data_IF_420906932899
#
_entry.id   IF_420906932899
#
_cell.length_a   1.000
_cell.length_b   1.000
_cell.length_c   1.000
_cell.angle_alpha   90.00
_cell.angle_beta   90.00
_cell.angle_gamma   90.00
#
_symmetry.space_group_name_H-M   'P 1'
#
loop_
_entity.id
_entity.type
_entity.pdbx_description
1 polymer ?
#
# COMPACT_ATOMS: atom_id res chain seq x y z
N UNK A 1 11.87 18.07 6.15
CA UNK A 1 11.05 18.29 5.72
C UNK A 1 11.53 18.62 5.19
N UNK A 2 11.43 18.30 5.00
CA UNK A 2 11.09 18.76 4.61
C UNK A 2 11.45 19.05 3.54
N UNK A 3 10.66 18.98 3.70
CA UNK A 3 10.53 19.18 2.92
C UNK A 3 10.67 19.76 1.66
N UNK A 4 10.33 20.25 2.03
CA UNK A 4 10.33 21.10 0.81
C UNK A 4 11.14 20.91 0.70
N UNK A 5 11.55 21.33 0.86
CA UNK A 5 12.23 21.94 0.31
C UNK A 5 11.57 22.02 -0.53
N UNK A 6 11.78 22.25 -0.28
CA UNK A 6 11.97 22.59 -1.00
C UNK A 6 11.93 22.25 -1.63
N UNK A 7 11.84 22.67 -1.71
CA UNK A 7 11.43 22.86 -2.22
C UNK A 7 11.86 22.93 -2.92
N UNK A 8 11.51 23.30 -3.31
CA UNK A 8 11.09 23.74 -3.69
C UNK A 8 11.78 24.01 -4.47
N UNK A 9 11.54 24.07 -4.61
CA UNK A 9 11.67 24.51 -5.29
C UNK A 9 11.95 24.33 -6.18
N UNK A 10 12.07 24.39 -6.20
CA UNK A 10 11.92 24.41 -7.40
C UNK A 10 12.18 24.40 -8.16
N UNK A 11 12.39 23.96 -8.07
CA UNK A 11 12.00 24.42 -8.86
C UNK A 11 11.23 24.74 -9.71
N UNK A 12 11.30 24.33 -9.63
CA UNK A 12 10.25 25.04 -10.20
C UNK A 12 10.44 25.36 -11.18
N UNK A 13 10.82 25.41 -11.84
CA UNK A 13 10.95 25.99 -12.57
C UNK A 13 10.87 25.55 -14.09
N UNK A 14 11.19 25.11 -13.51
CA UNK A 14 11.42 25.03 -14.49
C UNK A 14 10.19 24.17 -15.48
N UNK A 15 10.21 24.04 -15.30
CA UNK A 15 10.05 23.84 -15.74
C UNK A 15 9.27 23.95 -16.32
N UNK A 16 9.30 24.47 -16.37
CA UNK A 16 8.38 24.95 -16.74
C UNK A 16 7.55 24.34 -17.96
N UNK A 17 7.08 24.66 -18.89
CA UNK A 17 6.74 24.36 -19.65
C UNK A 17 5.70 22.82 -19.96
N UNK A 18 7.18 22.51 -20.06
CA UNK A 18 7.08 20.71 -19.65
C UNK A 18 6.36 20.55 -18.37
N UNK A 19 6.91 21.24 -17.46
CA UNK A 19 7.10 20.81 -16.14
C UNK A 19 5.35 21.05 -15.73
N UNK A 20 4.71 21.36 -16.61
CA UNK A 20 3.28 21.36 -16.16
C UNK A 20 2.88 20.05 -16.08
N UNK A 21 2.60 19.36 -17.22
CA UNK A 21 2.69 17.92 -17.07
C UNK A 21 2.70 17.34 -15.76
N UNK A 22 4.19 17.23 -15.70
CA UNK A 22 4.76 16.46 -13.72
C UNK A 22 3.82 17.12 -12.72
N UNK A 23 3.65 18.15 -12.96
CA UNK A 23 3.01 18.92 -11.99
C UNK A 23 1.40 18.32 -11.62
N UNK A 24 0.48 18.26 -12.66
CA UNK A 24 -0.35 17.87 -12.13
C UNK A 24 -0.69 15.98 -11.78
N UNK A 25 0.53 15.26 -12.20
CA UNK A 25 0.88 14.10 -11.28
C UNK A 25 1.31 14.31 -9.91
N UNK A 26 1.97 15.41 -10.09
CA UNK A 26 2.09 15.64 -8.42
C UNK A 26 1.03 15.93 -7.43
N UNK A 27 0.55 16.78 -8.21
CA UNK A 27 -0.53 17.45 -7.30
C UNK A 27 -2.21 16.04 -7.02
N UNK A 28 -2.10 15.69 -8.14
CA UNK A 28 -3.11 14.44 -7.72
C UNK A 28 -2.54 13.43 -7.03
N UNK A 29 -1.43 13.31 -6.92
CA UNK A 29 -0.74 12.75 -5.94
C UNK A 29 -0.63 12.73 -4.39
N UNK A 30 -0.43 14.39 -4.04
CA UNK A 30 -1.39 14.71 -2.66
C UNK A 30 -2.40 14.95 -2.50
N UNK A 31 -3.45 14.91 -3.26
CA UNK A 31 -4.65 14.39 -3.27
C UNK A 31 -4.98 13.10 -2.89
N UNK A 32 -4.69 12.06 -3.29
CA UNK A 32 -4.83 10.89 -3.23
C UNK A 32 -4.78 10.27 -2.03
N UNK A 33 -5.10 9.50 -1.47
CA UNK A 33 -5.07 8.36 -0.66
C UNK A 33 -5.26 6.96 -1.05
N UNK A 34 -5.09 6.46 -0.04
CA UNK A 34 -4.59 4.97 -0.42
C UNK A 34 -5.03 3.93 0.51
N UNK A 35 -5.45 2.80 0.00
CA UNK A 35 -5.77 1.57 1.38
C UNK A 35 -5.08 0.39 0.84
N UNK A 36 -4.40 -0.05 1.60
CA UNK A 36 -3.76 -0.80 1.54
C UNK A 36 -3.95 -2.40 2.29
N UNK A 37 -4.89 -3.38 1.73
CA UNK A 37 -5.18 -4.73 2.53
C UNK A 37 -3.76 -5.23 3.02
N UNK A 38 -4.40 -5.68 4.12
CA UNK A 38 -2.99 -6.68 4.63
C UNK A 38 -3.54 -7.99 5.05
N UNK A 39 -2.97 -9.48 4.70
CA UNK A 39 -3.70 -10.34 4.86
C UNK A 39 -2.29 -11.21 5.81
N UNK A 40 -2.39 -11.34 6.67
CA UNK A 40 -1.42 -12.54 7.86
C UNK A 40 -1.96 -13.64 8.11
N UNK A 41 -1.20 -14.64 7.18
CA UNK A 41 -2.13 -15.80 7.59
C UNK A 41 -1.99 -15.99 9.05
N UNK A 42 -1.56 -15.47 10.04
CA UNK A 42 -1.66 -16.25 11.56
C UNK A 42 -0.53 -15.24 12.47
N UNK A 43 -1.26 -14.80 13.98
CA UNK A 43 -0.21 -14.17 14.69
C UNK A 43 0.52 -15.03 14.93
N UNK A 44 1.77 -14.13 14.58
CA UNK A 44 3.14 -14.51 14.99
C UNK A 44 4.15 -13.72 14.55
N UNK A 45 5.27 -13.66 15.54
CA UNK A 45 5.97 -12.58 15.85
C UNK A 45 6.97 -11.75 14.82
N UNK A 46 7.40 -13.18 14.23
CA UNK A 46 7.82 -12.91 12.70
C UNK A 46 7.33 -11.98 11.69
N UNK A 47 5.84 -12.57 11.79
CA UNK A 47 5.30 -12.16 10.96
C UNK A 47 4.60 -10.69 11.20
N UNK A 48 3.85 -10.44 12.61
CA UNK A 48 3.74 -9.23 13.11
C UNK A 48 4.86 -8.55 13.00
N UNK A 49 5.87 -8.60 13.01
CA UNK A 49 7.08 -7.76 12.84
C UNK A 49 7.32 -7.00 11.32
N UNK A 50 7.25 -8.36 10.64
CA UNK A 50 6.67 -8.02 9.02
C UNK A 50 5.76 -7.15 8.56
N UNK A 51 4.57 -7.12 9.23
CA UNK A 51 3.65 -6.23 8.72
C UNK A 51 4.07 -4.68 9.61
N UNK A 52 4.62 -4.79 10.72
CA UNK A 52 4.29 -3.54 11.28
C UNK A 52 5.70 -3.10 10.50
N UNK A 53 6.39 -3.26 10.14
CA UNK A 53 7.66 -2.89 9.90
C UNK A 53 7.31 -2.07 8.29
N UNK A 54 6.52 -3.10 8.00
CA UNK A 54 5.91 -2.67 6.02
C UNK A 54 4.61 -1.30 6.96
N UNK A 55 3.59 -1.40 7.64
CA UNK A 55 3.26 0.13 8.02
C UNK A 55 3.87 1.20 8.55
N UNK A 56 5.14 1.27 9.19
CA UNK A 56 6.17 2.00 9.38
C UNK A 56 6.55 2.73 8.24
N UNK A 57 6.80 2.02 7.19
CA UNK A 57 7.82 2.46 6.22
C UNK A 57 7.00 3.26 5.03
N UNK A 58 5.58 2.56 5.20
CA UNK A 58 4.34 3.02 4.38
C UNK A 58 4.06 4.50 5.11
N UNK A 59 3.33 4.46 6.48
CA UNK A 59 4.09 5.74 7.03
C UNK A 59 4.19 6.70 7.38
N UNK A 60 5.36 6.45 7.00
CA UNK A 60 6.82 7.40 7.00
C UNK A 60 6.77 8.29 5.66
N UNK A 61 6.32 7.31 4.65
CA UNK A 61 6.17 8.02 3.23
C UNK A 61 4.88 9.07 2.75
N UNK A 62 3.81 8.24 3.16
CA UNK A 62 2.40 8.89 2.96
C UNK A 62 1.76 9.44 3.87
N UNK A 63 2.13 9.17 4.77
CA UNK A 63 1.60 9.94 6.34
C UNK A 63 0.40 9.65 6.59
N UNK A 64 -0.54 10.27 6.77
CA UNK A 64 -2.34 10.18 6.60
C UNK A 64 -2.67 9.93 5.58
N UNK A 65 -2.03 9.73 4.43
CA UNK A 65 -2.46 10.16 3.31
C UNK A 65 -2.74 8.20 2.99
N UNK A 66 -2.55 7.58 4.03
CA UNK A 66 -2.67 5.40 4.08
C UNK A 66 -3.75 5.27 4.97
N UNK A 67 -4.29 4.11 4.39
CA UNK A 67 -5.29 3.54 5.69
C UNK A 67 -4.96 2.23 5.23
N UNK A 68 -5.05 1.23 6.35
CA UNK A 68 -4.45 0.02 6.22
C UNK A 68 -5.71 -0.93 6.90
N UNK A 69 -6.11 -1.73 6.15
CA UNK A 69 -7.11 -2.67 6.39
C UNK A 69 -6.15 -4.45 6.57
N UNK A 70 -6.06 -4.35 7.94
CA UNK A 70 -5.12 -5.62 8.40
C UNK A 70 -5.86 -6.66 9.18
N UNK A 71 -5.90 -7.80 8.59
CA UNK A 71 -6.69 -8.72 8.50
C UNK A 71 -5.70 -10.25 9.21
N UNK A 72 -5.98 -10.65 9.58
CA UNK A 72 -5.27 -12.27 9.75
C UNK A 72 -6.27 -13.93 9.82
N UNK A 73 -5.74 -14.27 9.37
CA UNK A 73 -6.59 -15.35 8.47
C UNK A 73 -6.88 -16.43 9.70
N UNK A 74 -5.51 -16.42 10.95
CA UNK A 74 -5.69 -17.45 12.09
C UNK A 74 -5.44 -18.84 11.65
N UNK A 75 -4.24 -18.88 10.37
CA UNK A 75 -3.90 -20.04 10.07
C UNK A 75 -4.31 -21.24 9.26
N UNK A 76 -5.51 -20.42 8.25
CA UNK A 76 -6.67 -20.59 7.65
C UNK A 76 -6.31 -20.55 6.51
N UNK A 77 -6.28 -21.01 5.20
CA UNK A 77 -6.47 -21.05 3.71
C UNK A 77 -7.46 -20.60 3.20
N UNK A 78 -8.50 -21.16 3.22
CA UNK A 78 -9.47 -20.56 2.82
C UNK A 78 -9.82 -19.41 3.62
N UNK A 79 -9.68 -18.93 5.04
CA UNK A 79 -9.87 -17.57 5.30
C UNK A 79 -8.76 -16.29 4.68
N UNK A 80 -7.98 -16.81 4.07
CA UNK A 80 -7.05 -15.79 2.80
C UNK A 80 -7.93 -15.90 2.28
N UNK A 81 -8.08 -16.35 1.70
CA UNK A 81 -8.69 -16.34 -0.02
C UNK A 81 -10.20 -15.56 0.26
N UNK A 82 -11.11 -15.89 1.05
CA UNK A 82 -12.17 -14.45 1.97
C UNK A 82 -11.61 -13.46 2.13
N UNK A 83 -9.87 -13.26 2.50
CA UNK A 83 -9.63 -11.62 2.80
C UNK A 83 -9.38 -11.11 1.80
N UNK A 84 -8.81 -12.30 1.21
CA UNK A 84 -8.58 -11.34 -0.22
C UNK A 84 -9.70 -10.89 -1.27
N UNK A 85 -10.67 -11.77 -1.23
CA UNK A 85 -11.88 -11.54 -1.98
C UNK A 85 -12.58 -9.80 -1.51
N UNK A 86 -12.16 -9.80 0.12
CA UNK A 86 -12.87 -8.81 0.54
C UNK A 86 -12.74 -7.42 -0.19
N UNK A 87 -10.74 -7.66 -0.04
CA UNK A 87 -10.14 -6.73 -0.05
C UNK A 87 -10.08 -6.37 -2.24
N UNK A 88 -10.56 -7.47 -2.85
CA UNK A 88 -10.81 -6.84 -4.08
C UNK A 88 -12.24 -6.42 -4.25
N UNK A 89 -13.10 -6.59 -3.39
CA UNK A 89 -14.05 -5.90 -3.72
C UNK A 89 -14.46 -4.52 -2.98
N UNK A 90 -13.24 -4.08 -2.04
CA UNK A 90 -13.31 -2.49 -1.26
C UNK A 90 -12.64 -2.52 -2.40
N UNK A 91 -11.35 -2.59 -3.14
CA UNK A 91 -10.91 -1.88 -4.29
C UNK A 91 -9.74 -1.36 -3.87
N UNK A 92 -8.84 -2.07 -2.73
CA UNK A 92 -7.43 -1.50 -1.66
C UNK A 92 -6.48 -1.00 -3.56
N UNK A 93 -5.79 -0.30 -2.85
CA UNK A 93 -4.24 -0.40 -4.25
C UNK A 93 -3.66 -0.92 -4.13
N UNK A 94 -3.13 -1.39 -3.12
CA UNK A 94 -1.99 -2.45 -2.42
C UNK A 94 -2.28 -3.50 -1.72
N UNK A 95 -2.18 -4.77 -2.02
CA UNK A 95 -2.24 -5.69 -0.88
C UNK A 95 -0.83 -6.40 -0.69
N UNK A 96 -0.69 -6.26 0.81
CA UNK A 96 0.51 -7.32 1.56
C UNK A 96 -0.05 -8.54 1.76
N UNK A 97 0.56 -9.49 1.32
CA UNK A 97 0.38 -10.83 1.86
C UNK A 97 1.33 -11.95 2.51
N UNK A 98 1.21 -11.26 3.48
CA UNK A 98 2.12 -11.81 4.46
C UNK A 98 1.98 -13.10 5.19
N UNK A 99 3.02 -14.40 4.54
CA UNK A 99 3.21 -15.69 4.09
C UNK A 99 2.73 -16.51 3.57
N UNK A 100 3.25 -17.34 2.57
CA UNK A 100 2.57 -17.71 1.77
C UNK A 100 1.73 -18.51 0.76
N UNK A 101 0.80 -19.07 2.29
CA UNK A 101 -0.65 -19.23 1.94
C UNK A 101 -1.66 -17.78 1.82
N UNK A 102 -1.09 -17.00 1.97
CA UNK A 102 -1.52 -15.61 2.10
C UNK A 102 -1.22 -15.27 0.34
N UNK A 103 -0.20 -15.59 0.46
CA UNK A 103 0.13 -14.82 -1.26
C UNK A 103 -0.35 -15.58 -2.30
N UNK A 104 -0.71 -17.12 -2.27
CA UNK A 104 -0.99 -18.07 -2.72
C UNK A 104 -2.35 -17.02 -3.20
N UNK A 105 -2.81 -16.95 -2.16
CA UNK A 105 -4.59 -16.74 -2.23
C UNK A 105 -5.01 -15.23 -3.31
N UNK A 106 -3.83 -14.24 -2.64
CA UNK A 106 -4.06 -12.84 -3.08
C UNK A 106 -3.72 -13.19 -4.97
N UNK A 107 -2.09 -14.23 -5.03
CA UNK A 107 -2.16 -14.20 -6.91
C UNK A 107 -3.36 -14.73 -7.94
N UNK A 108 -4.29 -15.87 -6.86
CA UNK A 108 -5.08 -16.30 -7.25
C UNK A 108 -6.70 -15.39 -7.53
N UNK A 109 -6.66 -14.65 -6.40
CA UNK A 109 -7.49 -14.08 -5.64
C UNK A 109 -7.36 -12.47 -7.31
N UNK A 110 -6.98 -11.93 -7.43
CA UNK A 110 -6.54 -10.70 -8.22
C UNK A 110 -5.53 -10.29 -9.42
N UNK A 111 -5.81 -10.22 -10.91
CA UNK A 111 -4.44 -10.06 -11.64
C UNK A 111 -4.59 -8.17 -11.87
N UNK A 112 -4.90 -7.41 -10.94
CA UNK A 112 -5.34 -6.23 -11.23
C UNK A 112 -4.50 -5.22 -10.25
N UNK A 113 -4.53 -5.53 -8.79
CA UNK A 113 -4.02 -5.22 -7.65
C UNK A 113 -2.74 -5.90 -7.48
N UNK A 114 -1.98 -4.59 -6.87
CA UNK A 114 -0.42 -5.06 -7.23
C UNK A 114 -0.53 -6.33 -5.87
N UNK A 115 0.39 -7.40 -5.58
CA UNK A 115 0.76 -7.65 -4.45
C UNK A 115 1.99 -7.62 -3.94
N UNK A 116 2.64 -7.50 -2.88
CA UNK A 116 3.64 -7.78 -2.39
C UNK A 116 3.54 -9.15 -1.07
N UNK A 117 4.81 -9.42 -1.71
CA UNK A 117 4.55 -10.50 -0.47
C UNK A 117 6.12 -11.29 -0.01
#
# INVERSE_FOLDING_TARGET
MKKQILAGILSATMVVGMGGVSVFAADNADDKTYNIGICQLVQHEALDAATQGFKDAITEELGDKVTFDEQNAQGDSNTCSTIITDFVSDGVDLILANATPALQAAAAGTADIPILG
#
